data_IF_149071706162
#
_entry.id   IF_149071706162
#
_cell.length_a   1.000
_cell.length_b   1.000
_cell.length_c   1.000
_cell.angle_alpha   90.00
_cell.angle_beta   90.00
_cell.angle_gamma   90.00
#
_symmetry.space_group_name_H-M   'P 1'
#
loop_
_entity.id
_entity.type
_entity.pdbx_description
1 polymer ?
#
# COMPACT_ATOMS: atom_id res chain seq x y z
N UNK A 1 3.03 -8.31 0.41
CA UNK A 1 2.94 -6.98 0.73
C UNK A 1 2.26 -6.17 0.05
N UNK A 2 1.62 -4.54 0.46
CA UNK A 2 0.91 -3.46 -1.00
C UNK A 2 1.56 -2.52 -0.57
N UNK A 3 2.14 -1.74 -2.15
CA UNK A 3 2.45 -0.58 -2.49
C UNK A 3 1.30 0.45 -2.54
N UNK A 4 2.17 1.48 -1.52
CA UNK A 4 0.76 2.45 -1.79
C UNK A 4 1.50 3.87 -2.79
N UNK A 5 2.95 3.50 -2.65
CA UNK A 5 3.63 4.68 -4.07
C UNK A 5 2.66 4.78 -5.34
N UNK A 6 2.63 6.00 -5.18
CA UNK A 6 2.11 6.45 -6.66
C UNK A 6 3.06 7.75 -7.16
N UNK A 7 3.38 7.65 -8.42
CA UNK A 7 3.62 8.68 -9.18
C UNK A 7 2.81 10.10 -8.94
N UNK A 8 1.63 9.39 -9.39
CA UNK A 8 0.42 10.95 -9.45
C UNK A 8 -0.66 10.59 -7.98
N UNK A 9 -1.26 11.44 -7.45
CA UNK A 9 -2.42 11.29 -6.60
C UNK A 9 -3.21 10.42 -7.19
N UNK A 10 -3.62 9.08 -6.52
CA UNK A 10 -4.96 8.60 -6.40
C UNK A 10 -5.54 7.77 -5.42
N UNK A 11 -7.01 7.88 -5.63
CA UNK A 11 -8.12 7.39 -4.86
C UNK A 11 -8.61 6.49 -5.56
N UNK A 12 -8.33 4.90 -5.30
CA UNK A 12 -8.54 3.74 -5.45
C UNK A 12 -8.56 2.48 -3.77
N UNK A 13 -9.36 1.07 -4.53
CA UNK A 13 -9.25 0.39 -3.55
C UNK A 13 -8.24 -0.33 -3.41
N UNK A 14 -7.01 -0.51 -2.56
CA UNK A 14 -5.77 -0.81 -2.75
C UNK A 14 -5.74 -2.52 -2.52
N UNK A 15 -6.73 -2.80 -1.54
CA UNK A 15 -6.87 -4.10 -1.09
C UNK A 15 -8.47 -4.84 -0.51
N UNK A 16 -8.41 -6.09 -1.43
CA UNK A 16 -9.29 -6.58 -1.17
C UNK A 16 -9.32 -8.24 -0.42
N UNK A 17 -9.43 -8.09 0.57
CA UNK A 17 -9.19 -9.33 1.51
C UNK A 17 -9.75 -10.89 0.56
N UNK A 18 -8.99 -11.63 1.29
CA UNK A 18 -9.28 -12.93 0.27
C UNK A 18 -10.62 -14.04 0.94
N UNK A 19 -10.99 -14.63 0.01
CA UNK A 19 -12.57 -15.25 0.96
C UNK A 19 -12.06 -16.03 1.74
N UNK A 20 -13.20 -15.96 3.20
CA UNK A 20 -12.89 -16.98 3.93
C UNK A 20 -14.38 -17.58 4.71
N UNK A 21 -13.53 -18.52 5.48
CA UNK A 21 -15.26 -19.12 5.85
C UNK A 21 -15.49 -18.50 7.15
N UNK A 22 -16.71 -18.21 7.22
CA UNK A 22 -17.40 -17.07 8.77
C UNK A 22 -16.50 -17.69 10.12
N UNK A 23 -15.91 -16.43 10.59
CA UNK A 23 -15.23 -16.85 11.66
C UNK A 23 -15.01 -15.59 12.18
N UNK A 24 -14.53 -14.82 13.34
CA UNK A 24 -14.09 -14.02 14.11
C UNK A 24 -13.03 -13.59 13.51
N UNK A 25 -12.55 -12.96 13.11
CA UNK A 25 -11.28 -12.04 12.41
C UNK A 25 -10.72 -10.76 12.38
N UNK A 26 -9.09 -11.00 12.84
CA UNK A 26 -8.65 -9.64 12.93
C UNK A 26 -7.91 -8.92 11.52
N UNK A 27 -8.70 -7.77 11.00
CA UNK A 27 -7.62 -7.26 9.89
C UNK A 27 -6.91 -6.40 10.66
N UNK A 28 -5.21 -6.32 10.46
CA UNK A 28 -3.99 -5.38 11.21
C UNK A 28 -3.45 -5.07 9.67
N UNK A 29 -3.46 -3.62 10.00
CA UNK A 29 -2.73 -2.90 8.59
C UNK A 29 -1.07 -2.39 9.93
N UNK A 30 -0.18 -2.75 9.08
CA UNK A 30 0.92 -2.25 9.80
C UNK A 30 2.30 -1.66 8.70
N UNK A 31 2.55 -0.36 9.01
CA UNK A 31 3.05 0.26 7.85
C UNK A 31 4.99 -0.26 8.19
N UNK A 32 5.15 -0.81 7.32
CA UNK A 32 6.45 -1.67 7.21
C UNK A 32 7.53 -0.55 7.54
N UNK A 33 7.32 0.93 7.11
CA UNK A 33 8.97 1.39 7.15
C UNK A 33 9.67 1.27 5.57
N UNK A 34 9.00 0.17 4.45
CA UNK A 34 9.62 -0.16 3.07
C UNK A 34 9.36 1.09 2.40
N UNK A 35 10.68 2.13 2.01
CA UNK A 35 10.13 2.73 0.75
C UNK A 35 10.71 2.50 -0.41
N UNK A 36 9.71 2.04 -1.39
CA UNK A 36 9.82 1.84 -3.14
C UNK A 36 10.86 3.27 -3.30
N UNK A 37 11.93 2.62 -3.64
CA UNK A 37 13.33 3.38 -4.34
C UNK A 37 14.06 2.55 -5.66
N UNK A 38 13.71 3.24 -6.98
CA UNK A 38 14.95 2.35 -7.95
C UNK A 38 15.62 3.22 -8.49
N UNK A 39 16.40 2.59 -9.54
CA UNK A 39 17.29 3.85 -10.26
C UNK A 39 17.59 3.18 -11.72
N UNK A 40 18.06 4.32 -12.79
CA UNK A 40 18.06 3.34 -13.89
C UNK A 40 19.78 3.20 -14.40
N UNK A 41 20.21 2.99 -15.64
CA UNK A 41 21.52 3.29 -15.79
C UNK A 41 22.29 5.00 -15.68
N UNK A 42 21.71 5.99 -15.67
CA UNK A 42 21.61 7.39 -15.82
C UNK A 42 21.83 8.28 -14.47
N UNK A 43 21.98 6.94 -13.41
CA UNK A 43 21.75 6.91 -11.78
C UNK A 43 20.40 8.01 -11.52
N UNK A 44 19.48 8.19 -12.36
CA UNK A 44 18.61 8.62 -11.51
C UNK A 44 17.86 7.94 -10.71
N UNK A 45 17.71 8.73 -9.74
CA UNK A 45 16.53 8.03 -7.97
C UNK A 45 15.16 7.96 -8.65
N UNK A 46 14.15 7.26 -8.78
CA UNK A 46 13.29 7.57 -8.62
C UNK A 46 11.80 7.00 -7.53
N UNK A 47 10.83 7.02 -7.41
CA UNK A 47 10.23 5.94 -6.46
C UNK A 47 9.76 7.06 -5.64
N UNK A 48 9.24 7.02 -4.21
CA UNK A 48 8.98 7.68 -2.97
C UNK A 48 10.25 8.02 -2.29
N UNK A 49 9.92 9.08 -1.81
CA UNK A 49 11.03 10.04 -0.31
C UNK A 49 10.71 9.68 0.97
N UNK A 50 8.77 9.08 0.92
CA UNK A 50 8.82 8.76 2.51
C UNK A 50 7.90 6.96 2.46
N UNK A 51 7.19 6.93 3.21
CA UNK A 51 6.93 5.36 3.40
C UNK A 51 5.35 5.32 4.34
N UNK A 52 4.55 6.42 4.08
CA UNK A 52 3.48 7.02 4.34
C UNK A 52 2.16 6.00 3.98
N UNK A 53 1.03 5.30 4.48
CA UNK A 53 0.16 5.03 4.52
C UNK A 53 -1.35 5.60 4.61
N UNK A 54 -2.02 6.03 3.54
CA UNK A 54 -3.20 6.43 4.14
C UNK A 54 -4.57 6.03 3.71
N UNK A 55 -5.49 5.45 4.82
CA UNK A 55 -6.58 4.84 4.54
C UNK A 55 -7.54 5.48 4.88
N UNK A 56 -8.32 6.09 3.69
CA UNK A 56 -9.77 7.07 3.52
C UNK A 56 -10.82 6.50 3.79
N UNK A 57 -11.19 4.67 3.74
CA UNK A 57 -11.99 4.08 3.96
C UNK A 57 -11.94 2.57 4.25
N UNK A 58 -12.90 1.64 5.52
CA UNK A 58 -12.53 0.65 5.25
C UNK A 58 -13.97 -0.32 4.93
N UNK A 59 -14.49 -0.75 4.12
CA UNK A 59 -15.51 -1.77 4.16
C UNK A 59 -15.53 -3.04 4.48
N UNK A 60 -16.70 -3.63 5.19
CA UNK A 60 -17.36 -4.95 5.26
C UNK A 60 -18.24 -5.30 4.56
N UNK A 61 -18.51 -6.18 3.55
CA UNK A 61 -19.26 -6.90 2.68
C UNK A 61 -19.43 -8.32 3.52
#
# INVERSE_FOLDING_TARGET
LVDFYSKYPEKAIRIITPKMPKANYTLQVEITGVRPVWTDKTKTIYGSDGTFVTIDNVYHF
#
